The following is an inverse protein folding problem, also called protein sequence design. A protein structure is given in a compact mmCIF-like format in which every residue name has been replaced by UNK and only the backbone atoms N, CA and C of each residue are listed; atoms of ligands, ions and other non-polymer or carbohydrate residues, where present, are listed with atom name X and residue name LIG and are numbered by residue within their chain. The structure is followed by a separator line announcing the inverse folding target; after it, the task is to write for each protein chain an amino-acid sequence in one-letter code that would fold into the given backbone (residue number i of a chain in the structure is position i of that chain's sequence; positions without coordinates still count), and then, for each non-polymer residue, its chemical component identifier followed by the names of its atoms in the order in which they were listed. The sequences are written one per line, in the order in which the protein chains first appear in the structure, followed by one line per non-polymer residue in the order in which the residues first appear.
data_IF_903252370843
#
_entry.id   IF_903252370843
#
_cell.length_a   1.000
_cell.length_b   1.000
_cell.length_c   1.000
_cell.angle_alpha   90.00
_cell.angle_beta   90.00
_cell.angle_gamma   90.00
#
_symmetry.space_group_name_H-M   'P 1'
#
loop_
_entity.id
_entity.type
_entity.pdbx_description
1 polymer ?
#
# COMPACT_ATOMS: atom_id res chain seq x y z
N UNK A 1 -15.39 11.66 -20.03
CA UNK A 1 -15.18 10.24 -19.47
C UNK A 1 -14.72 10.10 -18.73
N UNK A 2 -14.57 9.16 -17.68
CA UNK A 2 -13.34 8.83 -16.72
C UNK A 2 -12.39 8.15 -16.23
N UNK A 3 -11.47 8.21 -16.60
CA UNK A 3 -10.83 7.70 -16.68
C UNK A 3 -9.84 6.72 -14.99
N UNK A 4 -9.33 5.65 -15.27
CA UNK A 4 -8.86 4.80 -14.11
C UNK A 4 -7.61 4.63 -14.15
N UNK A 5 -7.19 4.54 -13.45
CA UNK A 5 -5.85 3.78 -12.73
C UNK A 5 -5.83 2.64 -12.20
N UNK A 6 -5.62 1.15 -12.29
CA UNK A 6 -5.23 0.29 -11.65
C UNK A 6 -3.73 -0.44 -11.46
N UNK A 7 -3.53 -0.37 -10.43
CA UNK A 7 -1.62 -0.26 -9.49
C UNK A 7 -1.46 -2.17 -9.53
N UNK A 8 -1.26 -3.23 -9.88
CA UNK A 8 -1.14 -4.14 -9.49
C UNK A 8 0.01 -4.59 -9.06
N UNK A 9 -0.01 -5.66 -7.67
CA UNK A 9 0.75 -5.83 -6.70
C UNK A 9 2.26 -6.57 -7.62
N UNK A 10 3.09 -7.03 -6.48
CA UNK A 10 4.63 -7.50 -7.21
C UNK A 10 5.44 -7.28 -6.27
N UNK A 11 5.32 -7.13 -4.94
CA UNK A 11 6.36 -6.84 -3.91
C UNK A 11 7.27 -5.85 -4.78
N UNK A 12 8.41 -6.51 -4.37
CA UNK A 12 10.07 -5.09 -5.04
C UNK A 12 9.48 -5.44 -6.59
N UNK A 13 8.63 -6.01 -7.14
CA UNK A 13 8.70 -5.76 -8.69
C UNK A 13 8.05 -4.51 -8.87
N UNK A 14 7.34 -3.98 -7.90
CA UNK A 14 6.34 -2.60 -8.25
C UNK A 14 7.58 -1.17 -7.63
N UNK A 15 8.64 -1.46 -7.60
CA UNK A 15 9.78 -0.34 -8.63
C UNK A 15 9.84 0.01 -9.45
N UNK A 16 9.11 -0.79 -10.59
CA UNK A 16 8.82 -0.04 -12.00
C UNK A 16 7.22 0.53 -12.16
N UNK A 17 6.45 0.46 -11.48
CA UNK A 17 5.33 1.14 -11.24
C UNK A 17 5.72 2.51 -10.54
N UNK A 18 5.97 1.87 -10.02
CA UNK A 18 6.66 3.37 -9.05
C UNK A 18 7.05 4.74 -9.91
N UNK A 19 8.05 4.25 -11.01
CA UNK A 19 8.88 5.52 -11.88
C UNK A 19 7.99 5.67 -12.56
N UNK A 20 6.92 4.54 -12.73
CA UNK A 20 5.87 4.93 -13.56
C UNK A 20 4.98 6.39 -13.13
N UNK A 21 4.62 6.07 -12.02
CA UNK A 21 3.45 6.90 -11.36
C UNK A 21 4.29 8.59 -10.83
N UNK A 22 5.66 8.08 -10.67
CA UNK A 22 6.49 9.41 -10.78
C UNK A 22 6.85 10.45 -12.00
N UNK A 23 6.42 9.70 -13.31
CA UNK A 23 6.46 10.12 -14.58
C UNK A 23 5.04 10.76 -14.66
N UNK A 24 4.03 10.34 -14.40
CA UNK A 24 2.81 10.78 -14.37
C UNK A 24 2.27 12.06 -13.48
N UNK A 25 3.10 12.09 -12.39
CA UNK A 25 3.40 13.43 -11.08
C UNK A 25 3.86 14.87 -12.25
N UNK A 26 4.90 13.95 -13.02
CA UNK A 26 5.71 14.84 -13.91
C UNK A 26 4.69 15.99 -14.85
N UNK A 27 4.33 14.55 -15.46
CA UNK A 27 3.92 15.29 -16.93
C UNK A 27 2.02 15.72 -16.23
N UNK A 28 1.72 15.91 -14.93
CA UNK A 28 0.59 16.74 -14.46
C UNK A 28 -0.63 15.71 -14.72
N UNK A 29 -0.27 14.10 -15.10
CA UNK A 29 -1.61 13.39 -15.27
C UNK A 29 -2.02 12.91 -13.93
N UNK A 30 -3.34 12.56 -13.87
CA UNK A 30 -4.31 12.87 -13.32
C UNK A 30 -5.61 11.90 -13.69
N UNK A 31 -6.31 11.17 -12.59
CA UNK A 31 -7.26 9.83 -12.97
C UNK A 31 -8.23 10.25 -11.71
N UNK A 32 -9.34 9.94 -12.34
CA UNK A 32 -10.78 9.94 -11.80
C UNK A 32 -10.72 9.00 -10.62
N UNK A 33 -10.05 7.78 -11.00
CA UNK A 33 -10.50 7.05 -10.03
C UNK A 33 -8.83 5.78 -10.25
N UNK A 34 -8.56 5.64 -8.93
CA UNK A 34 -7.61 4.72 -8.71
C UNK A 34 -7.67 3.59 -7.94
N UNK A 35 -7.29 2.31 -8.24
CA UNK A 35 -7.63 1.18 -7.50
C UNK A 35 -5.09 0.51 -7.07
N UNK A 36 -5.83 0.09 -5.92
CA UNK A 36 -4.12 -0.36 -5.94
C UNK A 36 -4.52 -1.36 -4.97
N UNK A 37 -3.54 -2.92 -5.53
CA UNK A 37 -3.68 -3.84 -4.95
C UNK A 37 -1.87 -4.38 -4.61
N UNK A 38 -1.98 -4.26 -3.29
CA UNK A 38 -0.57 -4.70 -2.37
C UNK A 38 0.19 -4.22 -3.01
N UNK A 39 1.72 -4.10 -2.98
CA UNK A 39 2.48 -3.02 -3.00
C UNK A 39 1.87 -1.74 -4.13
N UNK A 40 0.98 -2.51 -5.03
CA UNK A 40 0.43 -1.55 -5.72
C UNK A 40 -0.51 -0.20 -5.14
N UNK A 41 -0.90 -0.38 -3.86
CA UNK A 41 -1.64 -0.04 -3.03
C UNK A 41 -0.82 1.21 -2.19
N UNK A 42 0.07 1.12 -1.67
CA UNK A 42 1.06 1.78 -1.50
C UNK A 42 1.66 2.55 -2.27
N UNK A 43 2.01 2.78 -3.48
CA UNK A 43 2.47 3.23 -4.42
C UNK A 43 1.09 4.27 -5.10
N UNK A 44 -0.34 4.05 -5.58
CA UNK A 44 -0.63 4.25 -5.58
C UNK A 44 -1.50 5.30 -4.38
N UNK A 45 -1.09 5.48 -3.20
CA UNK A 45 -1.18 5.99 -1.81
C UNK A 45 -0.55 7.59 -2.32
N UNK A 46 0.76 7.08 -2.39
CA UNK A 46 1.92 7.96 -2.69
C UNK A 46 1.89 8.82 -3.78
N UNK A 47 1.29 8.38 -5.01
CA UNK A 47 0.62 8.99 -6.20
C UNK A 47 -0.50 9.95 -5.89
N UNK A 48 -1.64 9.65 -5.30
CA UNK A 48 -2.69 10.38 -5.38
C UNK A 48 -2.28 11.79 -4.09
N UNK A 49 -1.43 10.76 -3.30
CA UNK A 49 -1.15 12.09 -2.62
C UNK A 49 0.19 13.52 -3.16
N UNK A 50 0.21 13.19 -4.29
CA UNK A 50 1.86 14.18 -4.93
C UNK A 50 3.01 13.60 -4.27
N UNK A 51 3.25 12.99 -3.98
CA UNK A 51 4.85 12.56 -3.18
C UNK A 51 5.89 11.91 -3.87
N UNK A 52 6.20 12.27 -5.30
CA UNK A 52 7.28 12.20 -6.13
C UNK A 52 8.65 11.67 -5.21
N UNK A 53 9.03 10.40 -5.88
CA UNK A 53 10.30 10.06 -5.35
C UNK A 53 9.67 8.91 -3.91
N UNK A 54 8.45 9.47 -3.79
CA UNK A 54 8.30 8.57 -1.74
C UNK A 54 8.42 7.34 -2.85
N UNK A 55 7.84 6.34 -3.50
CA UNK A 55 7.61 5.36 -3.58
C UNK A 55 9.07 4.33 -3.99
N UNK A 56 10.22 5.49 -4.75
CA UNK A 56 11.45 4.65 -5.15
C UNK A 56 12.02 4.61 -3.69
N UNK A 57 11.96 5.51 -2.70
CA UNK A 57 12.24 5.41 -1.26
C UNK A 57 12.22 3.98 -0.80
N UNK A 58 11.02 3.38 -0.97
CA UNK A 58 10.29 2.30 -0.20
C UNK A 58 10.80 1.00 -0.84
N UNK A 59 11.55 1.45 -2.30
CA UNK A 59 12.21 -0.08 -2.78
C UNK A 59 13.65 0.12 -2.55
N UNK A 60 14.08 1.32 -2.42
CA UNK A 60 15.32 1.31 -2.74
C UNK A 60 16.52 1.69 -1.73
N UNK A 61 15.56 2.32 -0.87
CA UNK A 61 16.53 3.34 0.60
C UNK A 61 15.96 2.56 1.80
N UNK A 62 14.69 2.63 2.05
CA UNK A 62 14.47 1.92 3.57
C UNK A 62 14.84 0.35 3.21
N UNK A 63 14.52 -0.55 2.51
CA UNK A 63 14.92 -2.17 2.42
C UNK A 63 16.38 -2.01 3.18
N UNK A 64 16.93 -1.25 3.00
CA UNK A 64 18.47 -1.20 3.44
C UNK A 64 18.26 -1.24 5.10
N UNK A 65 17.11 -1.13 5.79
CA UNK A 65 17.38 -0.71 6.72
C UNK A 65 16.62 -2.21 7.95
N UNK A 66 17.24 -2.85 8.09
CA UNK A 66 16.88 -4.41 8.47
C UNK A 66 15.77 -4.83 9.49
N UNK A 67 14.92 -3.75 9.63
CA UNK A 67 13.63 -3.43 10.39
C UNK A 67 12.54 -3.66 9.31
N UNK A 68 12.85 -3.88 7.98
CA UNK A 68 12.11 -3.84 7.14
C UNK A 68 11.44 -4.83 6.32
N UNK A 69 12.72 -6.13 6.15
CA UNK A 69 12.12 -7.38 5.64
C UNK A 69 13.12 -8.13 6.32
N UNK A 70 13.03 -9.58 6.31
CA UNK A 70 14.35 -10.39 6.32
C UNK A 70 14.15 -11.48 7.35
N UNK A 71 14.89 -12.55 7.36
CA UNK A 71 14.34 -14.25 7.48
C UNK A 71 14.73 -14.22 9.00
N UNK A 72 15.45 -12.86 9.78
CA UNK A 72 15.40 -12.81 11.25
C UNK A 72 13.93 -12.46 11.79
N UNK A 73 12.91 -11.21 11.02
CA UNK A 73 11.78 -11.10 11.09
C UNK A 73 11.02 -12.25 10.75
N UNK A 74 10.85 -12.87 10.16
CA UNK A 74 10.35 -13.95 10.08
C UNK A 74 10.62 -15.25 11.08
N UNK A 75 11.29 -15.69 11.30
CA UNK A 75 11.66 -16.46 12.60
C UNK A 75 10.99 -15.61 13.88
N UNK A 76 11.09 -14.62 14.28
CA UNK A 76 11.09 -13.94 15.66
C UNK A 76 9.59 -13.02 15.61
N UNK A 77 9.05 -12.83 14.27
CA UNK A 77 6.99 -11.85 14.09
C UNK A 77 6.94 -12.89 13.43
N UNK A 78 6.63 -14.02 12.79
CA UNK A 78 5.88 -14.69 11.40
C UNK A 78 5.90 -13.58 10.75
N UNK A 79 6.33 -13.07 10.36
CA UNK A 79 6.50 -12.02 9.13
C UNK A 79 7.61 -11.58 8.53
N UNK A 80 7.87 -11.86 6.91
CA UNK A 80 9.35 -11.85 6.49
C UNK A 80 9.61 -9.81 6.17
N UNK A 81 8.08 -9.71 5.39
CA UNK A 81 8.10 -8.37 5.43
C UNK A 81 7.37 -7.64 6.52
N UNK A 82 8.07 -6.69 7.66
CA UNK A 82 7.43 -6.06 8.64
C UNK A 82 6.40 -4.82 7.84
N UNK A 83 5.28 -5.22 7.53
CA UNK A 83 4.32 -4.34 6.96
C UNK A 83 4.06 -3.26 8.18
N UNK A 84 3.69 -3.65 9.43
CA UNK A 84 3.50 -2.36 10.40
C UNK A 84 4.56 -1.31 10.89
N UNK A 85 5.87 -1.93 10.51
CA UNK A 85 7.06 -0.79 10.41
C UNK A 85 7.03 -0.16 8.80
N UNK A 86 6.85 -0.69 8.15
CA UNK A 86 6.62 0.12 7.05
C UNK A 86 5.69 1.27 6.95
N UNK A 87 4.53 0.67 7.02
CA UNK A 87 3.02 1.65 6.88
C UNK A 87 2.52 2.09 8.42
N UNK A 88 3.28 1.72 9.22
CA UNK A 88 2.88 2.26 10.71
C UNK A 88 3.82 3.20 11.40
N UNK A 89 5.11 2.79 11.87
CA UNK A 89 6.04 3.39 11.98
C UNK A 89 6.82 4.33 10.48
N UNK A 90 6.90 4.08 9.53
CA UNK A 90 7.21 4.70 8.31
C UNK A 90 7.30 6.05 8.11
N UNK A 91 5.77 5.59 7.79
CA UNK A 91 4.86 6.43 7.37
C UNK A 91 3.69 7.06 8.19
N UNK A 92 3.81 7.02 8.94
CA UNK A 92 3.26 7.82 10.28
C UNK A 92 3.90 9.26 10.22
N UNK A 93 2.79 10.39 10.76
CA UNK A 93 3.45 11.47 10.34
C UNK A 93 4.75 11.82 11.68
N UNK A 94 5.15 10.85 12.47
CA UNK A 94 6.01 11.62 12.97
C UNK A 94 7.19 10.65 12.23
N UNK A 95 7.24 9.74 11.30
CA UNK A 95 7.71 8.87 10.82
C UNK A 95 8.84 9.29 9.89
N UNK A 96 9.97 8.02 9.62
CA UNK A 96 10.72 8.88 8.41
C UNK A 96 10.38 9.52 7.22
N UNK A 97 9.59 8.93 6.87
CA UNK A 97 8.82 8.67 5.60
C UNK A 97 7.50 9.21 5.42
N UNK A 98 6.84 10.36 5.94
CA UNK A 98 5.45 10.04 6.21
C UNK A 98 4.79 10.40 4.48
N UNK A 99 3.68 9.59 4.89
CA UNK A 99 2.59 9.24 3.86
C UNK A 99 1.48 11.17 4.02
N UNK A 100 1.81 11.80 3.51
CA UNK A 100 0.90 12.88 3.45
C UNK A 100 -0.95 12.77 3.23
N UNK A 101 -0.91 12.54 4.26
CA UNK A 101 -2.56 12.01 4.57
C UNK A 101 -3.85 12.85 4.04
N UNK A 102 -3.27 14.23 4.55
CA UNK A 102 -4.36 15.38 4.12
C UNK A 102 -4.44 15.80 2.81
N UNK A 103 -2.89 15.68 1.63
CA UNK A 103 -3.31 15.22 0.23
C UNK A 103 -3.89 14.31 -0.41
N UNK A 104 -3.55 13.44 0.17
CA UNK A 104 -4.54 12.19 -0.42
C UNK A 104 -5.97 12.03 -0.20
N UNK A 105 -6.31 12.43 0.99
CA UNK A 105 -7.86 12.41 1.70
C UNK A 105 -8.61 13.99 0.32
N UNK A 106 -7.76 14.94 0.44
CA UNK A 106 -8.44 16.11 -0.32
C UNK A 106 -8.03 15.78 -1.76
N UNK A 107 -7.45 15.12 -2.29
CA UNK A 107 -7.52 14.28 -3.72
C UNK A 107 -8.80 13.99 -4.16
N UNK A 108 -9.74 14.77 -5.52
CA UNK A 108 -10.46 14.42 -5.97
C UNK A 108 -10.65 13.14 -6.30
N UNK A 109 -9.47 12.01 -6.78
CA UNK A 109 -9.69 10.64 -7.40
C UNK A 109 -10.15 9.82 -6.20
N UNK A 110 -11.02 9.03 -6.68
CA UNK A 110 -11.17 8.11 -6.13
C UNK A 110 -10.49 7.10 -5.52
N UNK A 111 -10.01 6.57 -4.34
CA UNK A 111 -9.29 5.94 -4.22
C UNK A 111 -9.33 4.10 -3.21
N UNK A 112 -9.43 3.54 -4.28
CA UNK A 112 -10.07 1.89 -3.59
C UNK A 112 -8.30 1.30 -3.34
N UNK A 113 -8.06 -0.05 -2.12
CA UNK A 113 -7.74 -0.58 -1.81
C UNK A 113 -8.02 -2.00 -2.11
N UNK A 114 -7.55 -2.78 -2.18
CA UNK A 114 -8.00 -4.67 -2.56
C UNK A 114 -7.26 -5.21 -1.12
N UNK A 115 -8.48 -5.87 -0.73
CA UNK A 115 -7.50 -6.95 0.65
C UNK A 115 -8.55 -8.46 0.27
N UNK A 116 -8.45 -9.25 0.64
CA UNK A 116 -8.64 -10.61 0.79
C UNK A 116 -8.80 -11.17 2.43
N UNK A 117 -10.58 -11.37 2.43
CA UNK A 117 -10.91 -11.64 3.55
C UNK A 117 -10.35 -12.78 3.77
N UNK A 118 -9.66 -13.08 5.11
CA UNK A 118 -8.93 -14.25 5.77
C UNK A 118 -9.90 -15.25 5.26
N UNK A 119 -11.00 -15.56 6.11
CA UNK A 119 -12.21 -16.40 6.34
C UNK A 119 -13.08 -16.57 4.98
N UNK A 120 -13.32 -15.92 4.10
CA UNK A 120 -14.29 -15.93 3.00
C UNK A 120 -13.25 -16.17 1.99
N UNK A 121 -12.21 -15.59 1.85
CA UNK A 121 -11.16 -16.07 0.33
C UNK A 121 -11.71 -14.71 -0.31
N UNK A 122 -13.06 -13.69 -0.18
CA UNK A 122 -13.67 -12.91 -1.24
C UNK A 122 -12.82 -11.72 -0.69
N UNK A 123 -12.46 -10.69 -2.13
CA UNK A 123 -12.45 -9.51 -2.36
C UNK A 123 -13.28 -8.34 -1.55
N UNK A 124 -12.37 -7.41 -0.58
CA UNK A 124 -13.03 -6.25 0.19
C UNK A 124 -12.22 -5.17 -0.77
N UNK A 125 -12.67 -4.63 -1.39
CA UNK A 125 -12.64 -2.92 -1.45
C UNK A 125 -12.40 -2.08 -0.20
N UNK A 126 -11.36 -1.13 0.15
CA UNK A 126 -11.53 -0.37 1.21
C UNK A 126 -11.89 1.14 0.21
N UNK A 127 -12.38 2.12 0.86
CA UNK A 127 -12.02 3.19 0.12
C UNK A 127 -11.31 4.00 0.81
N UNK A 128 -10.35 5.32 0.28
CA UNK A 128 -9.79 5.92 1.26
C UNK A 128 -9.99 6.81 2.42
N UNK A 129 -11.40 6.63 2.51
CA UNK A 129 -12.50 7.38 3.42
C UNK A 129 -12.56 6.86 4.82
N UNK A 130 -12.21 5.27 4.57
CA UNK A 130 -11.88 4.30 5.91
C UNK A 130 -10.87 4.19 6.68
N UNK A 131 -10.02 4.90 5.98
CA UNK A 131 -8.21 5.38 6.45
C UNK A 131 -8.72 6.61 7.42
N UNK A 132 -7.62 6.40 8.68
CA UNK A 132 -7.29 7.66 9.33
C UNK A 132 -6.12 7.91 9.12
N UNK A 133 -5.69 9.07 10.05
CA UNK A 133 -4.21 10.20 10.09
C UNK A 133 -3.30 8.99 10.80
N UNK A 134 -2.50 8.44 10.06
CA UNK A 134 -1.62 7.46 11.29
C UNK A 134 -2.27 5.98 11.22
N UNK A 135 -3.60 6.29 10.95
CA UNK A 135 -3.82 4.44 10.91
C UNK A 135 -4.59 3.71 9.35
N UNK A 136 -2.95 3.25 8.95
CA UNK A 136 -3.10 2.30 7.59
C UNK A 136 -3.22 1.24 7.55
N UNK A 137 -3.67 0.81 8.57
CA UNK A 137 -4.19 -0.52 8.84
C UNK A 137 -4.54 -1.03 7.27
N UNK A 138 -5.30 -0.77 7.07
CA UNK A 138 -6.23 -0.72 5.21
C UNK A 138 -5.08 -0.82 3.92
N UNK A 139 -3.70 -0.35 3.69
CA UNK A 139 -2.67 -0.68 3.21
C UNK A 139 -2.02 -1.48 3.73
N UNK A 140 -1.61 -1.73 5.03
CA UNK A 140 -1.21 -3.19 5.38
C UNK A 140 -1.99 -4.10 5.01
N UNK A 141 -3.35 -4.48 5.46
CA UNK A 141 -4.03 -5.66 4.95
C UNK A 141 -4.08 -5.70 3.50
N UNK A 142 -3.86 -4.82 2.53
CA UNK A 142 -4.02 -5.24 1.18
C UNK A 142 -2.64 -5.58 0.87
N UNK A 143 -1.60 -5.55 1.64
CA UNK A 143 -0.36 -6.04 1.42
C UNK A 143 0.24 -7.36 2.27
N UNK A 144 -0.46 -8.00 3.50
CA UNK A 144 -0.17 -8.70 4.28
C UNK A 144 -0.01 -10.16 3.52
N UNK A 145 1.06 -10.46 2.78
CA UNK A 145 1.13 -11.98 1.63
C UNK A 145 1.10 -12.80 2.16
N UNK A 146 -0.15 -13.70 2.06
CA UNK A 146 -0.50 -15.22 3.14
C UNK A 146 1.24 -15.81 2.89
N UNK A 147 2.01 -16.58 4.34
CA UNK A 147 2.52 -17.48 4.62
C UNK A 147 3.76 -16.51 4.80
N UNK A 148 4.17 -15.25 4.21
CA UNK A 148 5.14 -13.90 4.65
C UNK A 148 4.79 -12.82 6.01
N UNK A 149 3.60 -13.06 5.63
CA UNK A 149 3.11 -12.10 7.03
C UNK A 149 2.08 -12.33 7.54
N UNK A 150 2.00 -11.97 8.74
CA UNK A 150 0.46 -12.12 9.21
C UNK A 150 -0.82 -11.34 8.52
N UNK A 151 -1.96 -11.98 8.88
CA UNK A 151 -3.16 -10.80 8.40
C UNK A 151 -3.06 -9.33 9.49
N UNK A 152 -3.69 -8.87 9.15
CA UNK A 152 -3.95 -7.78 9.38
C UNK A 152 -5.70 -7.68 10.07
N UNK A 153 -5.92 -7.77 11.43
CA UNK A 153 -7.52 -6.92 11.96
C UNK A 153 -7.69 -5.66 11.71
N UNK A 154 -9.41 -5.98 10.84
CA UNK A 154 -9.46 -4.44 10.56
C UNK A 154 -11.13 -4.80 10.91
N UNK A 155 -11.73 -3.96 12.03
CA UNK A 155 -13.54 -4.43 12.63
C UNK A 155 -13.67 -5.72 12.96
N UNK A 156 -12.96 -6.10 13.58
CA UNK A 156 -12.98 -7.57 14.30
C UNK A 156 -12.82 -8.95 12.69
N UNK A 157 -12.06 -8.41 11.99
CA UNK A 157 -12.02 -9.55 10.74
C UNK A 157 -10.60 -9.38 10.13
N UNK A 158 -9.94 -10.44 10.15
CA UNK A 158 -8.71 -10.74 9.40
C UNK A 158 -8.78 -10.82 7.65
N UNK A 159 -7.74 -9.91 7.34
CA UNK A 159 -7.24 -9.77 6.18
C UNK A 159 -6.01 -9.87 5.30
N UNK A 160 -5.44 -10.75 4.64
CA UNK A 160 -4.70 -11.34 3.63
C UNK A 160 -4.54 -9.92 2.09
N UNK A 161 -3.07 -10.18 1.29
CA UNK A 161 -2.72 -9.11 0.32
C UNK A 161 -3.96 -9.33 -0.43
N UNK A 162 -4.63 -8.50 -1.21
CA UNK A 162 -5.55 -8.51 -2.26
C UNK A 162 -5.12 -9.22 -3.15
N UNK A 163 -4.08 -9.01 -3.87
CA UNK A 163 -3.47 -10.25 -4.70
C UNK A 163 -4.34 -11.65 -4.78
N UNK A 164 -4.25 -12.19 -3.98
CA UNK A 164 -5.08 -13.36 -3.89
C UNK A 164 -6.75 -13.34 -3.76
N UNK A 165 -7.23 -12.66 -3.96
CA UNK A 165 -8.73 -12.10 -4.66
C UNK A 165 -9.18 -12.03 -6.06
N UNK A 166 -8.22 -10.66 -5.83
CA UNK A 166 -8.47 -10.02 -7.18
C UNK A 166 -7.18 -9.16 -7.18
N UNK A 167 -6.10 -9.79 -8.25
CA UNK A 167 -4.58 -9.17 -8.67
C UNK A 167 -5.23 -7.72 -9.33
N UNK A 168 -5.77 -7.68 -10.19
CA UNK A 168 -6.48 -6.19 -10.94
C UNK A 168 -7.98 -6.66 -11.28
N UNK A 169 -8.47 -5.60 -10.23
CA UNK A 169 -9.88 -5.40 -10.16
C UNK A 169 -10.48 -4.08 -10.74
#
# INVERSE_FOLDING_TARGET
MKTGLVVEGGGMKCAYSAGILDRFLDDGITFDECIGVSAGAGNTASFISRQRGRNLRFFVDHPKDPRYMGMRHFFTKGSFFNIRYIYGELSNSTGADPLDYSSMQNNPAEFWLTATDAETGNARYFEKSEMAADDYRVIMAGCAIPALCRPIEIDGRMYYDGGGADPIP
#
